data_IF_931896871603
#
_entry.id   IF_931896871603
#
_cell.length_a   1.000
_cell.length_b   1.000
_cell.length_c   1.000
_cell.angle_alpha   90.00
_cell.angle_beta   90.00
_cell.angle_gamma   90.00
#
_symmetry.space_group_name_H-M   'P 1'
#
loop_
_entity.id
_entity.type
_entity.pdbx_description
1 polymer ?
#
# COMPACT_ATOMS: atom_id res chain seq x y z
N UNK A 1 -12.97 14.36 -5.79
CA UNK A 1 -11.59 13.74 -6.51
C UNK A 1 -10.76 13.30 -5.24
N UNK A 2 -11.33 11.89 -4.88
CA UNK A 2 -10.30 10.72 -4.00
C UNK A 2 -9.61 10.11 -4.36
N UNK A 3 -8.37 10.77 -5.07
CA UNK A 3 -7.08 9.60 -5.54
C UNK A 3 -6.67 8.67 -4.55
N UNK A 4 -7.36 7.37 -4.69
CA UNK A 4 -6.67 6.33 -4.23
C UNK A 4 -5.10 6.17 -4.77
N UNK A 5 -4.30 6.50 -4.03
CA UNK A 5 -3.09 6.47 -4.38
C UNK A 5 -2.34 5.19 -3.09
N UNK A 6 -1.40 4.52 -3.74
CA UNK A 6 -0.30 3.93 -3.04
C UNK A 6 0.51 4.15 -1.86
N UNK A 7 0.07 4.28 -0.68
CA UNK A 7 0.99 4.66 0.51
C UNK A 7 1.77 4.00 0.54
N UNK A 8 3.40 4.40 0.65
CA UNK A 8 4.77 3.83 0.95
C UNK A 8 4.42 3.07 2.13
N UNK A 9 5.54 2.38 2.78
CA UNK A 9 5.93 1.87 4.23
C UNK A 9 5.53 2.87 5.15
N UNK A 10 6.04 4.07 5.28
CA UNK A 10 5.44 4.93 6.46
C UNK A 10 4.21 5.09 6.46
N UNK A 11 3.51 6.00 5.31
CA UNK A 11 1.97 5.84 4.98
C UNK A 11 1.37 4.87 5.33
N UNK A 12 1.60 3.55 4.92
CA UNK A 12 0.59 2.70 5.77
C UNK A 12 0.95 1.98 6.79
N UNK A 13 1.90 2.52 7.76
CA UNK A 13 2.11 2.00 8.87
C UNK A 13 1.35 3.09 10.08
N UNK A 14 1.30 4.51 9.44
CA UNK A 14 0.65 5.48 10.41
C UNK A 14 -1.02 4.70 9.63
N UNK A 15 -1.22 4.96 8.79
CA UNK A 15 -2.60 4.23 7.98
C UNK A 15 -3.02 2.95 8.89
N UNK A 16 -2.36 1.86 9.17
CA UNK A 16 -2.69 0.99 9.87
C UNK A 16 -2.93 1.55 11.64
N UNK A 17 -2.06 2.26 11.97
CA UNK A 17 -1.72 2.97 13.53
C UNK A 17 -3.28 3.83 13.94
N UNK A 18 -3.73 4.66 13.27
CA UNK A 18 -4.76 5.16 12.88
C UNK A 18 -5.93 4.38 12.92
N UNK A 19 -5.83 3.65 11.95
CA UNK A 19 -6.97 2.56 11.41
C UNK A 19 -7.72 2.04 12.71
N UNK A 20 -6.50 1.74 13.60
CA UNK A 20 -6.85 1.23 15.22
C UNK A 20 -7.39 1.85 15.88
N UNK A 21 -6.79 3.27 16.24
CA UNK A 21 -7.34 4.07 17.20
C UNK A 21 -8.91 4.71 16.41
N UNK A 22 -8.94 4.56 15.47
CA UNK A 22 -10.25 5.39 14.55
C UNK A 22 -11.65 4.29 14.75
N UNK A 23 -11.13 2.88 14.38
CA UNK A 23 -12.00 2.09 14.73
C UNK A 23 -12.46 1.66 15.85
N UNK A 24 -11.81 2.12 16.95
CA UNK A 24 -12.16 1.66 18.61
C UNK A 24 -12.90 2.90 19.04
N UNK A 25 -12.53 3.64 18.91
CA UNK A 25 -12.39 5.47 19.23
C UNK A 25 -13.63 6.53 18.44
N UNK A 26 -14.23 5.58 17.27
CA UNK A 26 -15.18 6.41 16.10
C UNK A 26 -16.18 6.90 17.01
N UNK A 27 -17.11 6.59 17.63
CA UNK A 27 -18.03 7.50 17.50
C UNK A 27 -17.70 8.27 18.91
N UNK A 28 -17.37 7.82 19.65
CA UNK A 28 -16.39 9.00 20.90
C UNK A 28 -16.04 9.99 20.04
N UNK A 29 -14.87 10.31 19.37
CA UNK A 29 -14.58 10.87 18.42
C UNK A 29 -15.42 11.89 17.42
N UNK A 30 -16.50 11.31 16.55
CA UNK A 30 -17.50 11.88 16.25
C UNK A 30 -18.61 12.94 17.28
N UNK A 31 -18.51 12.40 18.29
CA UNK A 31 -19.57 13.54 19.23
C UNK A 31 -18.63 14.20 20.14
N UNK A 32 -16.83 14.43 20.24
CA UNK A 32 -16.01 14.94 20.81
C UNK A 32 -15.96 16.41 19.56
N UNK A 33 -15.80 15.78 18.22
CA UNK A 33 -15.70 16.35 17.06
C UNK A 33 -17.10 17.68 16.70
N UNK A 34 -18.32 16.64 17.40
CA UNK A 34 -19.51 17.78 16.64
C UNK A 34 -19.81 18.56 18.07
N UNK A 35 -19.06 18.37 19.28
CA UNK A 35 -19.51 18.98 20.57
C UNK A 35 -18.76 20.16 20.61
N UNK A 36 -17.29 19.87 19.77
CA UNK A 36 -16.01 21.36 19.27
C UNK A 36 -17.15 22.16 18.45
N UNK A 37 -17.73 21.85 17.15
CA UNK A 37 -18.13 23.05 16.66
C UNK A 37 -19.02 24.08 17.72
N UNK A 38 -19.54 23.66 18.81
CA UNK A 38 -20.32 24.26 19.45
C UNK A 38 -19.52 25.22 20.94
N UNK A 39 -18.30 24.14 20.98
CA UNK A 39 -17.50 24.74 21.40
C UNK A 39 -15.83 24.68 21.44
N UNK A 40 -15.26 25.27 20.26
CA UNK A 40 -14.39 25.40 19.81
C UNK A 40 -13.14 24.48 20.62
N UNK A 41 -12.51 23.87 20.31
CA UNK A 41 -11.37 22.84 20.45
C UNK A 41 -10.41 22.88 19.70
N UNK A 42 -8.73 23.62 20.43
CA UNK A 42 -7.65 23.84 19.38
C UNK A 42 -7.40 22.01 19.12
N UNK A 43 -6.53 22.04 17.70
CA UNK A 43 -6.73 20.17 17.16
C UNK A 43 -5.53 19.62 18.29
N UNK A 44 -5.00 20.95 19.24
CA UNK A 44 -4.02 20.11 20.01
C UNK A 44 -4.61 19.42 21.32
N UNK A 45 -5.27 20.00 21.86
CA UNK A 45 -6.73 19.61 22.51
C UNK A 45 -7.07 17.87 22.26
N UNK A 46 -7.74 17.95 20.91
CA UNK A 46 -8.31 16.44 20.50
C UNK A 46 -7.36 15.91 19.80
N UNK A 47 -6.61 16.18 19.44
CA UNK A 47 -5.34 14.90 19.33
C UNK A 47 -4.68 14.54 20.72
N UNK A 48 -4.30 15.43 21.76
CA UNK A 48 -3.73 15.13 23.20
C UNK A 48 -5.42 13.91 24.06
N UNK A 49 -6.19 14.19 23.71
CA UNK A 49 -7.28 13.42 24.36
C UNK A 49 -7.61 12.28 23.86
N UNK A 50 -7.77 12.01 21.92
CA UNK A 50 -7.61 11.05 21.40
C UNK A 50 -6.56 9.95 21.55
N UNK A 51 -5.30 10.65 21.67
CA UNK A 51 -3.59 10.08 21.31
C UNK A 51 -3.23 9.35 22.89
N UNK A 52 -3.43 9.92 23.86
CA UNK A 52 -3.16 10.11 25.01
C UNK A 52 -4.39 9.66 26.20
N UNK A 53 -5.30 10.29 26.36
CA UNK A 53 -6.52 9.54 27.12
C UNK A 53 -7.01 8.48 26.67
N UNK A 54 -7.52 8.43 25.52
CA UNK A 54 -8.37 7.03 24.96
C UNK A 54 -7.11 6.07 24.82
N UNK A 55 -6.80 6.26 24.01
CA UNK A 55 -5.91 5.06 23.09
C UNK A 55 -4.67 5.19 23.93
N UNK A 56 -4.18 6.16 24.73
CA UNK A 56 -2.96 5.83 25.57
C UNK A 56 -1.73 5.13 24.01
N UNK A 57 -1.79 5.40 22.90
CA UNK A 57 -0.88 4.82 22.07
C UNK A 57 0.06 6.08 21.80
N UNK A 58 0.01 7.20 22.14
CA UNK A 58 1.14 8.02 22.14
C UNK A 58 1.89 8.05 23.05
N UNK A 59 3.19 7.98 23.31
CA UNK A 59 4.49 7.94 24.44
C UNK A 59 4.06 9.13 24.88
N UNK A 60 4.14 9.27 26.23
CA UNK A 60 4.75 10.86 27.09
C UNK A 60 5.97 11.23 27.02
N UNK A 61 6.84 10.51 26.35
CA UNK A 61 8.16 11.06 25.76
C UNK A 61 7.60 11.32 24.08
N UNK A 62 8.07 13.00 24.43
CA UNK A 62 7.99 13.74 22.52
C UNK A 62 9.30 13.28 21.76
N UNK A 63 8.90 13.00 21.10
CA UNK A 63 9.95 12.89 19.50
C UNK A 63 10.86 13.69 20.05
N UNK A 64 12.06 13.94 20.17
CA UNK A 64 13.42 14.83 20.01
C UNK A 64 13.22 15.54 19.01
N UNK A 65 12.98 16.99 19.62
CA UNK A 65 13.29 18.13 18.40
C UNK A 65 14.04 17.95 17.10
N UNK A 66 15.27 16.94 17.33
CA UNK A 66 16.26 16.28 16.55
C UNK A 66 15.71 16.04 15.27
N UNK A 67 14.48 15.29 15.46
CA UNK A 67 14.28 14.09 14.46
C UNK A 67 13.56 14.97 13.67
N UNK A 68 14.31 15.14 12.31
CA UNK A 68 13.94 15.26 10.66
C UNK A 68 13.13 13.98 10.52
N UNK A 69 11.77 13.92 10.27
CA UNK A 69 11.00 13.25 9.19
C UNK A 69 11.44 12.98 8.40
N UNK A 70 11.73 12.31 7.64
CA UNK A 70 11.83 11.84 6.32
C UNK A 70 10.77 11.80 5.60
N UNK A 71 10.28 12.68 4.87
CA UNK A 71 8.63 12.23 4.10
C UNK A 71 8.92 11.20 2.69
N UNK A 72 8.22 10.24 2.88
CA UNK A 72 8.55 9.34 1.83
C UNK A 72 7.70 9.99 -0.07
N UNK A 73 8.47 10.07 -0.99
CA UNK A 73 7.79 10.62 -2.17
C UNK A 73 6.51 9.95 -2.54
N UNK A 74 5.60 10.52 -2.53
CA UNK A 74 4.02 10.08 -3.00
C UNK A 74 4.72 9.53 -3.93
N UNK A 75 3.86 8.26 -4.82
CA UNK A 75 3.48 7.87 -6.18
C UNK A 75 2.43 8.09 -6.68
N UNK A 76 1.86 9.16 -7.94
CA UNK A 76 0.64 9.29 -8.38
C UNK A 76 0.65 7.39 -9.02
N UNK A 77 -0.43 7.03 -8.69
CA UNK A 77 -1.21 5.85 -9.72
C UNK A 77 -2.82 6.49 -9.87
N UNK A 78 -2.94 6.10 -11.09
CA UNK A 78 -4.17 5.78 -12.14
C UNK A 78 -5.48 4.86 -10.87
N UNK A 79 -6.52 4.77 -11.29
CA UNK A 79 -7.40 3.84 -10.80
C UNK A 79 -7.24 2.37 -10.94
N UNK A 80 -6.58 2.36 -12.52
CA UNK A 80 -6.58 0.72 -12.65
C UNK A 80 -5.74 0.11 -12.00
N UNK A 81 -4.13 0.76 -12.41
CA UNK A 81 -2.65 0.46 -11.64
C UNK A 81 -2.97 0.25 -10.04
N UNK A 82 -4.03 1.16 -9.24
CA UNK A 82 -4.14 0.64 -8.08
C UNK A 82 -4.85 -0.74 -8.15
N UNK A 83 -6.11 -0.87 -8.59
CA UNK A 83 -6.79 -2.45 -8.43
C UNK A 83 -5.76 -3.13 -8.94
N UNK A 84 -4.76 -3.05 -9.65
CA UNK A 84 -3.59 -4.33 -10.43
C UNK A 84 -2.97 -4.49 -9.18
N UNK A 85 -2.08 -3.53 -8.44
CA UNK A 85 -1.50 -3.37 -7.25
C UNK A 85 -1.88 -4.35 -5.91
N UNK A 86 -3.60 -3.65 -6.05
CA UNK A 86 -4.07 -4.03 -4.37
C UNK A 86 -4.26 -5.75 -5.00
N UNK A 87 -4.58 -6.63 -5.89
CA UNK A 87 -5.12 -7.76 -6.14
C UNK A 87 -3.74 -8.89 -6.20
N UNK A 88 -3.10 -7.91 -6.67
CA UNK A 88 -1.28 -8.40 -6.49
C UNK A 88 -1.18 -8.72 -5.09
N UNK A 89 -0.65 -7.60 -4.36
CA UNK A 89 -0.90 -7.57 -3.20
C UNK A 89 -1.44 -9.41 -2.09
N UNK A 90 -3.15 -9.31 -2.37
CA UNK A 90 -3.80 -10.32 -2.15
C UNK A 90 -3.64 -11.14 -2.05
N UNK A 91 -2.80 -11.60 -3.61
CA UNK A 91 -3.04 -13.32 -3.97
C UNK A 91 -1.66 -13.79 -3.79
N UNK A 92 -0.29 -12.46 -3.53
CA UNK A 92 0.48 -12.99 -3.05
C UNK A 92 1.00 -13.17 -1.39
N UNK A 93 -0.10 -12.65 -0.32
CA UNK A 93 -0.13 -12.92 0.64
C UNK A 93 -1.25 -14.42 0.74
N UNK A 94 -1.93 -14.37 -0.23
CA UNK A 94 -2.42 -15.79 -0.49
C UNK A 94 -1.42 -17.36 -0.65
N UNK A 95 -0.40 -16.46 -1.71
CA UNK A 95 0.27 -17.56 -2.03
C UNK A 95 1.13 -18.01 -1.13
N UNK A 96 1.96 -17.03 -0.23
CA UNK A 96 2.59 -16.97 0.71
C UNK A 96 2.07 -18.00 1.92
N UNK A 97 0.50 -17.86 2.23
CA UNK A 97 0.20 -19.00 2.96
C UNK A 97 0.04 -20.31 2.92
N UNK A 98 -0.17 -20.18 1.06
CA UNK A 98 -0.12 -21.35 0.56
C UNK A 98 1.26 -22.56 0.06
N UNK A 99 2.25 -21.53 0.24
CA UNK A 99 3.80 -21.89 -0.18
C UNK A 99 3.77 -22.04 -1.38
N UNK A 100 3.01 -21.12 -2.63
CA UNK A 100 3.27 -21.20 -3.90
C UNK A 100 3.92 -19.89 -4.05
N UNK A 101 4.59 -19.74 -5.49
CA UNK A 101 5.34 -19.01 -6.34
C UNK A 101 4.18 -17.30 -6.36
N UNK A 102 4.87 -16.40 -5.99
CA UNK A 102 4.25 -15.04 -5.60
C UNK A 102 3.80 -14.70 -7.43
N UNK A 103 2.89 -13.81 -7.42
CA UNK A 103 2.73 -13.11 -8.69
C UNK A 103 2.70 -11.77 -9.30
N UNK A 104 3.17 -11.70 -10.52
CA UNK A 104 3.31 -9.94 -10.85
C UNK A 104 2.65 -9.57 -11.85
N UNK A 105 1.52 -8.79 -11.84
CA UNK A 105 0.57 -8.82 -13.53
C UNK A 105 2.01 -7.55 -14.07
N UNK A 106 1.44 -7.91 -15.25
CA UNK A 106 3.05 -7.07 -15.76
C UNK A 106 1.93 -5.51 -16.76
N UNK A 107 2.04 -4.67 -16.07
CA UNK A 107 0.95 -3.46 -17.08
C UNK A 107 1.30 -3.27 -18.45
N UNK A 108 0.00 -3.79 -18.91
CA UNK A 108 0.58 -3.53 -20.76
C UNK A 108 0.63 -2.20 -21.20
N UNK A 109 1.08 -1.09 -20.27
CA UNK A 109 1.15 -0.10 -20.91
C UNK A 109 2.83 0.36 -20.82
N UNK A 110 3.58 -0.43 -19.85
CA UNK A 110 5.26 -0.88 -19.52
C UNK A 110 5.56 -1.63 -20.58
N UNK A 111 5.02 -2.80 -20.72
CA UNK A 111 5.71 -3.58 -22.03
C UNK A 111 5.93 -3.23 -23.39
N UNK A 112 5.63 -1.44 -23.74
CA UNK A 112 5.81 -0.97 -24.80
C UNK A 112 6.89 -0.17 -25.38
N UNK A 113 7.80 -0.28 -23.88
CA UNK A 113 9.29 0.51 -24.15
C UNK A 113 10.42 -0.79 -23.96
N UNK A 114 9.98 -1.94 -23.56
CA UNK A 114 11.28 -2.96 -23.70
C UNK A 114 10.51 -4.33 -24.14
N UNK A 115 11.59 -3.91 -25.57
CA UNK A 115 11.26 -5.41 -26.68
C UNK A 115 11.11 -5.53 -28.31
N UNK A 116 11.19 -4.17 -28.63
CA UNK A 116 11.61 -4.07 -30.12
C UNK A 116 12.79 -3.91 -30.46
N UNK A 117 13.51 -5.27 -30.71
CA UNK A 117 15.05 -5.67 -30.70
C UNK A 117 15.03 -7.79 -30.82
N UNK A 118 14.72 -7.96 -32.18
CA UNK A 118 14.42 -9.40 -32.72
C UNK A 118 13.52 -10.47 -31.55
N UNK A 119 13.00 -10.94 -32.04
CA UNK A 119 12.80 -12.19 -33.18
C UNK A 119 11.73 -12.61 -33.84
N UNK A 120 11.51 -12.09 -34.88
CA UNK A 120 10.21 -12.67 -35.72
C UNK A 120 10.47 -14.23 -35.89
N UNK A 121 10.07 -15.07 -35.80
CA UNK A 121 9.39 -16.24 -36.39
C UNK A 121 10.09 -17.05 -37.53
N UNK A 122 10.44 -18.06 -37.83
CA UNK A 122 10.39 -18.79 -39.20
C UNK A 122 10.69 -20.40 -38.56
N UNK A 123 8.94 -20.76 -38.24
CA UNK A 123 8.59 -22.16 -38.45
C UNK A 123 8.77 -22.89 -39.76
N UNK A 124 10.14 -24.06 -39.54
CA UNK A 124 8.99 -25.36 -40.53
C UNK A 124 10.46 -26.16 -41.07
N UNK A 125 9.97 -27.71 -40.58
CA UNK A 125 10.47 -28.34 -41.73
C UNK A 125 11.29 -29.80 -40.63
N UNK A 126 10.35 -31.04 -40.20
CA UNK A 126 10.85 -31.88 -40.63
C UNK A 126 12.70 -32.59 -40.65
N UNK A 127 12.73 -33.08 -39.92
CA UNK A 127 13.52 -34.32 -39.68
C UNK A 127 14.21 -34.69 -38.49
N UNK A 128 12.98 -36.24 -38.28
CA UNK A 128 13.43 -37.49 -37.04
C UNK A 128 14.94 -38.08 -37.10
N UNK A 129 15.86 -38.15 -35.78
CA UNK A 129 17.05 -38.87 -35.97
C UNK A 129 16.85 -39.41 -34.47
N UNK A 130 15.47 -40.32 -34.41
CA UNK A 130 16.01 -41.60 -33.10
C UNK A 130 17.49 -42.60 -34.29
N UNK A 131 18.40 -42.11 -33.86
CA UNK A 131 19.75 -43.13 -34.30
C UNK A 131 20.89 -43.14 -32.75
N UNK A 132 20.70 -43.59 -31.84
CA UNK A 132 21.86 -43.80 -30.90
C UNK A 132 21.86 -44.87 -29.91
N UNK A 133 21.83 -46.28 -30.78
CA UNK A 133 22.03 -47.30 -30.50
C UNK A 133 22.47 -48.23 -31.14
N UNK A 134 24.11 -48.34 -31.38
CA UNK A 134 24.96 -49.17 -31.55
C UNK A 134 25.97 -48.94 -31.53
#
# INVERSE_FOLDING_TARGET
YVRRRECRRECRTIEKACGTVFDEYREDLAELLYKSQKTPMSLEKISSRVCTKWSKVCPAKTVPASYKRKDEYWMPMDEESYKIHSMEKQMNKLSKQAGSQPVKFVDPMGGMMMGSNGWDEEENGWEDPMMNMM
#
